data_IF_935356555558
#
_entry.id   IF_935356555558
#
_cell.length_a   1.000
_cell.length_b   1.000
_cell.length_c   1.000
_cell.angle_alpha   90.00
_cell.angle_beta   90.00
_cell.angle_gamma   90.00
#
_symmetry.space_group_name_H-M   'P 1'
#
loop_
_entity.id
_entity.type
_entity.pdbx_description
1 polymer ?
#
# COMPACT_ATOMS: atom_id res chain seq x y z
N UNK A 1 -10.91 -20.30 3.76
CA UNK A 1 -10.08 -21.05 5.18
C UNK A 1 -10.30 -20.66 6.40
N UNK A 2 -9.57 -21.59 7.35
CA UNK A 2 -10.16 -21.29 8.63
C UNK A 2 -9.04 -20.69 9.37
N UNK A 3 -8.80 -19.48 9.88
CA UNK A 3 -7.76 -19.53 10.70
C UNK A 3 -7.22 -18.27 10.41
N UNK A 4 -6.70 -17.84 9.34
CA UNK A 4 -6.21 -16.50 9.16
C UNK A 4 -6.57 -15.32 10.37
N UNK A 5 -5.61 -15.34 11.27
CA UNK A 5 -6.07 -13.62 12.59
C UNK A 5 -4.48 -12.88 11.55
N UNK A 6 -4.88 -11.85 11.59
CA UNK A 6 -4.06 -10.75 10.92
C UNK A 6 -3.01 -10.68 11.93
N UNK A 7 -1.95 -11.01 11.67
CA UNK A 7 -0.75 -11.16 12.42
C UNK A 7 -0.06 -10.01 12.69
N UNK A 8 -0.53 -8.92 12.52
CA UNK A 8 0.02 -7.55 12.35
C UNK A 8 -1.38 -6.50 12.47
N UNK A 9 -1.45 -5.81 13.36
CA UNK A 9 -2.08 -4.21 13.57
C UNK A 9 -1.92 -4.20 12.11
N UNK A 10 -3.40 -3.27 11.82
CA UNK A 10 -3.26 -1.81 10.60
C UNK A 10 -2.51 -1.17 10.36
N UNK A 11 -1.52 -0.72 9.29
CA UNK A 11 -0.97 0.13 9.37
C UNK A 11 -1.95 1.65 9.29
N UNK A 12 -1.17 2.70 9.21
CA UNK A 12 -1.74 3.86 8.76
C UNK A 12 -0.76 4.55 8.25
N UNK A 13 -0.74 4.92 6.98
CA UNK A 13 0.10 5.88 6.23
C UNK A 13 0.24 7.22 6.14
N UNK A 14 1.13 7.99 6.44
CA UNK A 14 1.73 9.44 6.20
C UNK A 14 2.76 9.60 5.35
N UNK A 15 2.23 10.39 4.68
CA UNK A 15 3.39 10.91 3.41
C UNK A 15 2.93 11.33 2.31
N UNK A 16 4.04 12.42 2.57
CA UNK A 16 4.07 13.57 1.69
C UNK A 16 5.54 14.05 1.03
N UNK A 17 5.69 13.20 0.05
CA UNK A 17 7.12 13.37 -0.40
C UNK A 17 7.18 14.91 -1.73
N UNK A 18 7.99 15.86 -1.29
CA UNK A 18 8.27 17.02 -2.09
C UNK A 18 8.93 16.48 -3.38
N UNK A 19 8.07 16.69 -4.21
CA UNK A 19 8.64 16.46 -6.18
C UNK A 19 8.46 18.03 -6.62
N UNK A 20 9.57 18.20 -6.88
CA UNK A 20 9.52 19.51 -7.97
C UNK A 20 8.60 19.96 -9.36
N UNK A 21 7.87 18.62 -9.77
CA UNK A 21 6.78 18.67 -10.13
C UNK A 21 5.10 18.88 -9.46
N UNK A 22 5.13 18.23 -7.91
CA UNK A 22 3.73 18.52 -7.55
C UNK A 22 3.88 19.74 -6.59
N UNK A 23 5.08 20.66 -6.27
CA UNK A 23 5.49 21.24 -5.74
C UNK A 23 5.71 21.04 -3.87
N UNK A 24 5.65 22.10 -2.74
CA UNK A 24 5.57 21.40 -1.76
C UNK A 24 4.47 21.72 -0.97
N UNK A 25 4.30 20.41 -0.10
CA UNK A 25 3.03 20.72 0.96
C UNK A 25 2.81 21.68 1.58
N UNK A 26 1.91 22.14 2.51
CA UNK A 26 1.62 23.39 3.23
C UNK A 26 2.39 23.14 4.79
N UNK A 27 2.87 21.84 4.99
CA UNK A 27 3.59 20.97 5.78
C UNK A 27 4.40 20.31 5.37
N UNK A 28 5.62 20.21 6.43
CA UNK A 28 6.60 19.18 6.24
C UNK A 28 6.16 17.32 6.31
N UNK A 29 7.08 16.98 6.13
CA UNK A 29 7.05 15.00 6.18
C UNK A 29 7.08 14.79 8.09
N UNK A 30 7.95 15.66 8.76
CA UNK A 30 8.08 15.57 9.60
C UNK A 30 6.72 15.95 10.85
N UNK A 31 6.10 17.00 10.48
CA UNK A 31 4.77 17.42 10.74
C UNK A 31 4.17 16.91 10.66
N UNK A 32 3.70 16.01 9.48
CA UNK A 32 2.82 15.24 9.37
C UNK A 32 2.75 13.45 10.22
N UNK A 33 4.22 13.00 10.24
CA UNK A 33 4.35 12.17 10.93
C UNK A 33 4.23 12.10 12.36
N UNK A 34 4.69 13.17 13.16
CA UNK A 34 3.95 13.48 14.35
C UNK A 34 2.70 13.56 14.40
N UNK A 35 1.82 14.66 14.04
CA UNK A 35 0.72 14.42 13.77
C UNK A 35 0.04 13.37 14.05
N UNK A 36 0.53 12.40 12.93
CA UNK A 36 -0.13 11.32 12.91
C UNK A 36 0.19 10.44 13.96
N UNK A 37 1.32 10.50 14.44
CA UNK A 37 2.07 9.29 16.11
C UNK A 37 1.64 9.95 17.04
N UNK A 38 0.69 11.22 17.20
CA UNK A 38 -0.10 11.59 18.34
C UNK A 38 -1.28 11.20 18.35
N UNK A 39 -1.95 10.14 17.38
CA UNK A 39 -3.36 10.15 17.75
C UNK A 39 -3.45 8.67 17.10
N UNK A 40 -2.78 8.24 16.86
CA UNK A 40 -2.50 6.38 16.54
C UNK A 40 -2.00 5.89 17.87
N UNK A 41 -3.05 5.15 18.11
CA UNK A 41 -3.24 4.24 19.49
C UNK A 41 -2.74 2.86 19.13
N UNK A 42 -3.71 2.23 18.05
CA UNK A 42 -3.62 0.88 17.80
C UNK A 42 -2.97 0.31 16.31
N UNK A 43 -2.69 1.22 15.83
CA UNK A 43 -2.19 0.89 14.32
C UNK A 43 -0.47 1.02 14.23
N UNK A 44 -0.09 0.83 13.37
CA UNK A 44 1.57 0.71 13.35
C UNK A 44 1.71 1.91 11.81
N UNK A 45 1.99 3.00 12.53
CA UNK A 45 2.48 4.11 11.49
C UNK A 45 3.05 3.73 10.64
N UNK A 46 3.23 4.04 9.49
CA UNK A 46 3.99 3.59 8.13
C UNK A 46 4.54 4.88 7.57
N UNK A 47 5.13 5.15 6.74
CA UNK A 47 5.60 6.14 5.83
C UNK A 47 5.90 5.17 4.46
N UNK A 48 5.94 6.01 3.19
CA UNK A 48 6.51 5.40 1.90
C UNK A 48 7.94 6.42 1.83
N UNK A 49 8.49 5.58 0.88
CA UNK A 49 9.96 6.01 0.66
C UNK A 49 10.41 5.46 -0.52
N UNK A 50 10.71 6.64 -1.88
CA UNK A 50 11.10 6.22 -3.01
C UNK A 50 12.98 5.89 -2.96
N UNK A 51 13.58 5.21 -3.47
CA UNK A 51 14.89 4.92 -3.91
C UNK A 51 15.41 5.99 -4.55
N UNK A 52 16.38 7.44 -4.05
CA UNK A 52 16.43 8.30 -5.00
C UNK A 52 16.07 9.69 -5.18
N UNK A 53 14.64 9.67 -4.15
CA UNK A 53 14.06 10.91 -3.58
C UNK A 53 14.29 10.96 -2.23
N UNK A 54 13.94 9.76 -1.33
CA UNK A 54 14.18 9.36 -0.22
C UNK A 54 15.61 8.93 0.30
N UNK A 55 16.09 9.28 1.23
CA UNK A 55 17.32 8.73 1.73
C UNK A 55 17.39 8.06 2.84
N UNK A 56 18.16 7.22 3.05
CA UNK A 56 18.95 6.78 5.10
C UNK A 56 18.44 7.45 6.14
N UNK A 57 18.77 9.07 6.16
CA UNK A 57 18.98 10.06 7.05
C UNK A 57 17.14 10.27 7.05
N UNK A 58 16.37 10.37 6.14
CA UNK A 58 14.69 10.55 5.99
C UNK A 58 14.31 9.16 6.89
N UNK A 59 14.90 8.17 6.24
CA UNK A 59 14.29 6.55 7.44
C UNK A 59 14.10 7.12 8.94
N UNK A 60 15.57 7.29 9.15
CA UNK A 60 16.37 7.40 10.67
C UNK A 60 15.62 8.83 10.91
N UNK A 61 15.27 10.13 10.57
CA UNK A 61 14.36 11.10 11.16
C UNK A 61 12.74 10.61 11.20
N UNK A 62 12.12 9.75 10.35
CA UNK A 62 10.70 9.23 10.73
C UNK A 62 11.01 8.05 11.13
N UNK A 63 11.68 6.83 11.78
CA UNK A 63 11.88 5.74 13.21
C UNK A 63 11.70 6.93 14.31
N UNK A 64 12.43 7.93 14.46
CA UNK A 64 12.72 8.62 15.27
C UNK A 64 11.60 9.30 15.77
N UNK A 65 10.52 9.62 14.83
CA UNK A 65 9.68 10.43 15.01
C UNK A 65 8.19 9.57 15.38
N UNK A 66 8.58 7.98 15.32
CA UNK A 66 7.21 6.95 15.82
C UNK A 66 6.29 5.98 14.75
N UNK A 67 7.65 6.11 13.20
CA UNK A 67 7.60 5.44 12.00
C UNK A 67 7.70 3.91 12.78
N UNK A 68 6.79 2.58 12.67
CA UNK A 68 7.29 1.27 12.93
C UNK A 68 7.22 0.54 11.78
N UNK A 69 6.81 0.94 10.27
CA UNK A 69 6.83 0.40 9.28
C UNK A 69 7.62 1.51 8.03
N UNK A 70 7.96 0.63 7.28
CA UNK A 70 8.20 1.60 5.96
C UNK A 70 8.33 0.95 4.72
N UNK A 71 7.11 1.60 3.51
CA UNK A 71 7.40 0.78 2.02
C UNK A 71 8.42 1.70 1.22
N UNK A 72 8.98 0.76 0.68
CA UNK A 72 10.42 0.96 -0.14
C UNK A 72 9.90 0.43 -1.22
N UNK A 73 9.68 1.56 -2.07
CA UNK A 73 8.76 1.58 -3.46
C UNK A 73 10.21 1.98 -5.16
N UNK A 74 10.11 1.01 -5.92
CA UNK A 74 10.41 0.72 -6.70
C UNK A 74 9.56 0.98 -8.13
N UNK A 75 9.96 1.45 -9.51
CA UNK A 75 9.50 0.68 -10.48
C UNK A 75 9.90 -0.79 -10.35
N UNK A 76 8.51 -1.78 -11.10
CA UNK A 76 8.57 -3.02 -11.38
C UNK A 76 9.22 -3.99 -11.86
N UNK A 77 10.70 -3.28 -12.70
CA UNK A 77 11.94 -3.66 -13.22
C UNK A 77 12.94 -3.10 -12.22
N UNK A 78 12.96 -2.52 -10.93
CA UNK A 78 14.37 -1.62 -10.17
C UNK A 78 14.30 -2.13 -8.95
N UNK A 79 13.63 -2.81 -8.80
CA UNK A 79 14.18 -3.29 -7.12
C UNK A 79 14.70 -3.60 -6.54
N UNK A 80 16.62 -3.62 -7.52
CA UNK A 80 17.46 -3.46 -7.23
C UNK A 80 18.28 -2.56 -6.12
N UNK A 81 17.36 -1.54 -6.44
CA UNK A 81 17.91 0.15 -5.47
C UNK A 81 17.29 0.41 -4.46
N UNK A 82 16.73 -0.76 -4.75
CA UNK A 82 15.67 -0.82 -2.75
C UNK A 82 16.82 -1.35 -1.33
N UNK A 83 17.68 -1.95 -2.30
CA UNK A 83 18.91 -2.72 -1.27
C UNK A 83 18.89 -2.02 -0.12
N UNK A 84 19.27 -1.27 -0.22
CA UNK A 84 20.22 -0.37 0.95
C UNK A 84 19.00 0.24 1.79
N UNK A 85 18.05 0.48 1.42
CA UNK A 85 16.84 1.25 2.05
C UNK A 85 16.08 -0.42 3.10
N UNK A 86 15.81 -1.73 2.34
CA UNK A 86 14.89 -2.38 3.03
C UNK A 86 16.30 -2.79 4.12
N UNK A 87 17.64 -2.83 3.61
CA UNK A 87 18.50 -3.94 4.77
C UNK A 87 18.44 -2.90 5.78
N UNK A 88 18.60 -1.57 5.88
CA UNK A 88 18.98 -0.62 6.47
C UNK A 88 17.61 -0.32 7.69
N UNK A 89 16.16 -0.67 7.35
CA UNK A 89 14.87 -0.46 7.64
C UNK A 89 14.73 -1.96 8.63
N UNK A 90 15.39 -2.99 8.47
CA UNK A 90 15.34 -4.10 8.56
C UNK A 90 16.30 -4.23 9.88
N UNK A 91 17.73 -3.87 9.50
CA UNK A 91 18.56 -3.55 10.84
C UNK A 91 18.27 -3.09 12.21
N UNK A 92 16.92 -1.72 12.01
CA UNK A 92 16.94 -0.71 12.83
C UNK A 92 15.29 -0.73 13.54
N UNK A 93 15.15 -2.26 13.02
CA UNK A 93 13.53 -2.82 13.94
C UNK A 93 12.48 -2.12 13.24
N UNK A 94 12.47 -1.73 11.94
CA UNK A 94 11.09 -1.44 11.05
C UNK A 94 10.30 -2.43 10.69
N UNK A 95 9.48 -2.54 10.29
CA UNK A 95 8.35 -3.31 9.49
C UNK A 95 8.50 -3.10 8.03
N UNK A 96 9.14 -3.82 6.97
CA UNK A 96 9.46 -3.37 5.62
C UNK A 96 8.72 -4.05 4.76
N UNK A 97 8.04 -3.61 3.52
CA UNK A 97 7.20 -3.57 2.42
C UNK A 97 7.73 -3.35 1.46
N UNK A 98 7.95 -4.05 0.51
CA UNK A 98 8.76 -3.80 -0.97
C UNK A 98 7.06 -3.98 -1.93
N UNK A 99 7.37 -2.31 -2.78
CA UNK A 99 6.37 -1.69 -3.48
C UNK A 99 6.81 -1.69 -4.92
N UNK A 100 6.33 -2.84 -5.94
CA UNK A 100 6.26 -2.90 -7.24
C UNK A 100 5.85 -1.95 -8.07
N UNK A 101 5.80 -0.57 -8.17
CA UNK A 101 5.17 0.42 -8.47
C UNK A 101 5.27 -0.17 -10.09
N UNK A 102 3.52 0.35 -11.12
CA UNK A 102 3.68 -0.22 -12.21
C UNK A 102 3.39 -1.35 -12.46
N UNK A 103 2.96 -2.18 -11.90
CA UNK A 103 2.68 -3.83 -11.96
C UNK A 103 2.48 -4.43 -13.11
N UNK A 104 1.84 -3.41 -13.86
CA UNK A 104 1.18 -3.72 -15.47
C UNK A 104 1.90 -3.41 -16.41
N UNK A 105 3.65 -2.85 -15.92
CA UNK A 105 4.38 -3.07 -17.11
C UNK A 105 5.03 -4.19 -17.07
N UNK A 106 5.40 -5.21 -16.49
CA UNK A 106 5.97 -6.17 -15.97
C UNK A 106 5.24 -7.89 -16.35
N UNK A 107 5.35 -8.85 -16.90
CA UNK A 107 5.32 -9.66 -17.16
C UNK A 107 4.95 -10.29 -15.94
N UNK A 108 3.96 -11.20 -15.74
CA UNK A 108 4.17 -11.88 -14.15
C UNK A 108 5.19 -12.39 -13.33
N UNK A 109 6.06 -13.51 -14.25
CA UNK A 109 7.12 -13.75 -14.39
C UNK A 109 8.14 -13.11 -13.88
N UNK A 110 8.71 -12.04 -14.51
CA UNK A 110 9.99 -11.28 -14.26
C UNK A 110 9.01 -10.01 -12.63
N UNK A 111 7.77 -10.21 -12.56
CA UNK A 111 7.32 -8.91 -11.79
C UNK A 111 7.92 -10.08 -9.98
N UNK A 112 7.44 -11.76 -10.42
CA UNK A 112 8.27 -12.55 -9.03
C UNK A 112 9.70 -12.32 -9.29
N UNK A 113 10.24 -12.30 -10.05
CA UNK A 113 11.98 -12.57 -9.99
C UNK A 113 12.32 -10.94 -8.99
N UNK A 114 12.02 -9.97 -9.88
CA UNK A 114 11.95 -8.19 -8.36
C UNK A 114 11.25 -8.58 -7.32
N UNK A 115 10.45 -9.49 -6.99
CA UNK A 115 9.39 -9.47 -5.34
C UNK A 115 10.49 -10.49 -4.63
N UNK A 116 11.33 -11.30 -5.83
CA UNK A 116 12.69 -11.95 -4.75
C UNK A 116 13.94 -10.89 -4.59
N UNK A 117 13.74 -10.75 -5.21
CA UNK A 117 15.18 -9.41 -5.05
C UNK A 117 14.81 -8.93 -3.72
N UNK A 118 13.59 -8.32 -3.78
CA UNK A 118 13.27 -7.19 -2.50
C UNK A 118 12.95 -8.20 -0.89
N UNK A 119 12.53 -9.45 -1.27
CA UNK A 119 12.73 -10.25 -0.01
C UNK A 119 13.67 -10.55 0.49
N UNK A 120 14.76 -10.90 -0.91
CA UNK A 120 16.31 -11.45 -0.31
C UNK A 120 17.11 -10.10 0.44
N UNK A 121 16.90 -9.12 0.08
CA UNK A 121 17.07 -7.84 0.92
C UNK A 121 16.11 -7.71 2.62
N UNK A 122 15.31 -8.14 2.63
CA UNK A 122 14.64 -8.30 4.39
C UNK A 122 12.97 -7.84 3.63
N UNK A 123 12.68 -7.69 3.30
CA UNK A 123 11.55 -6.95 2.75
C UNK A 123 10.27 -8.62 3.01
N UNK A 124 9.61 -8.13 4.32
CA UNK A 124 8.07 -9.55 4.68
C UNK A 124 7.16 -9.44 4.03
N UNK A 125 6.82 -8.15 3.25
CA UNK A 125 5.61 -8.16 2.59
C UNK A 125 5.94 -7.63 1.37
N UNK A 126 5.76 -8.22 0.25
CA UNK A 126 6.01 -7.71 -1.57
C UNK A 126 4.46 -7.31 -1.81
N UNK A 127 4.43 -6.07 -2.51
CA UNK A 127 3.00 -5.69 -2.89
C UNK A 127 3.35 -5.66 -4.62
N UNK A 128 1.84 -6.13 -5.26
CA UNK A 128 1.40 -5.91 -6.54
C UNK A 128 0.89 -4.22 -6.45
N UNK A 129 1.68 -3.50 -7.15
CA UNK A 129 1.05 -2.35 -7.26
C UNK A 129 -0.02 -1.64 -8.51
N UNK A 130 -0.78 -1.41 -8.27
CA UNK A 130 -1.36 -1.28 -10.01
C UNK A 130 -1.67 0.17 -9.79
N UNK A 131 -0.55 0.98 -10.13
CA UNK A 131 -0.51 2.54 -9.99
C UNK A 131 -1.42 2.89 -11.25
N UNK A 132 -1.69 2.09 -12.44
CA UNK A 132 -2.25 2.83 -13.67
C UNK A 132 -3.64 2.37 -12.99
N UNK A 133 -4.03 1.76 -12.46
CA UNK A 133 -5.40 1.27 -12.45
C UNK A 133 -6.34 0.65 -13.71
N UNK A 134 -4.97 -0.41 -14.26
CA UNK A 134 -5.38 -0.93 -15.40
C UNK A 134 -5.72 -2.52 -15.02
N UNK A 135 -5.11 -3.05 -14.58
CA UNK A 135 -5.17 -4.44 -14.31
C UNK A 135 -6.12 -5.28 -14.08
N UNK A 136 -6.96 -5.78 -14.97
CA UNK A 136 -7.60 -6.93 -14.52
C UNK A 136 -8.01 -7.62 -13.52
N UNK A 137 -9.28 -8.20 -12.94
CA UNK A 137 -9.06 -9.63 -12.30
C UNK A 137 -7.86 -11.32 -12.07
N UNK A 138 -7.80 -11.18 -13.83
CA UNK A 138 -7.05 -11.92 -14.36
C UNK A 138 -5.84 -11.65 -14.05
N UNK A 139 -4.72 -10.56 -14.65
CA UNK A 139 -4.16 -10.05 -14.52
C UNK A 139 -3.81 -10.15 -13.08
N UNK A 140 -4.57 -9.52 -12.07
CA UNK A 140 -3.85 -9.45 -10.66
C UNK A 140 -3.73 -10.91 -10.08
N UNK A 141 -4.84 -11.85 -10.92
CA UNK A 141 -4.33 -13.45 -9.92
C UNK A 141 -3.06 -13.70 -10.26
N UNK A 142 -2.91 -13.66 -11.92
CA UNK A 142 -1.48 -14.40 -13.00
C UNK A 142 -0.56 -13.85 -11.92
N UNK A 143 -0.12 -12.48 -11.53
CA UNK A 143 0.60 -11.61 -10.59
C UNK A 143 1.02 -12.01 -9.19
N UNK A 144 -0.15 -12.35 -8.62
CA UNK A 144 -0.14 -13.13 -7.22
C UNK A 144 0.52 -14.26 -7.27
N UNK A 145 -0.20 -15.15 -7.95
CA UNK A 145 0.18 -16.37 -8.17
C UNK A 145 1.53 -16.86 -8.36
N UNK A 146 2.00 -15.91 -9.38
CA UNK A 146 3.50 -15.75 -9.97
C UNK A 146 4.73 -15.48 -8.63
N UNK A 147 4.32 -14.44 -7.73
CA UNK A 147 4.85 -14.23 -6.50
C UNK A 147 4.74 -15.15 -5.35
N UNK A 148 3.42 -15.93 -5.30
CA UNK A 148 3.95 -16.97 -4.47
C UNK A 148 4.41 -18.54 -4.63
N UNK A 149 4.83 -18.32 -6.05
CA UNK A 149 5.65 -19.31 -6.39
C UNK A 149 6.86 -19.00 -6.11
N UNK A 150 7.57 -17.93 -5.98
CA UNK A 150 8.81 -18.04 -5.61
C UNK A 150 9.29 -17.01 -4.61
N UNK A 151 8.15 -16.67 -3.50
CA UNK A 151 8.88 -16.00 -2.44
C UNK A 151 8.66 -17.24 -1.38
N UNK A 152 9.08 -16.56 -0.28
CA UNK A 152 8.85 -18.12 0.84
C UNK A 152 7.38 -17.81 1.40
N UNK A 153 7.63 -18.86 2.32
CA UNK A 153 5.84 -18.79 3.15
C UNK A 153 5.41 -18.27 3.97
N UNK A 154 6.48 -17.31 4.18
CA UNK A 154 6.32 -16.55 5.78
C UNK A 154 6.49 -15.53 5.02
N UNK A 155 6.56 -14.88 3.96
CA UNK A 155 6.64 -13.50 3.01
C UNK A 155 5.06 -13.71 2.46
N UNK A 156 4.51 -12.33 2.97
CA UNK A 156 3.44 -11.82 2.66
C UNK A 156 3.33 -11.38 1.58
N UNK A 157 2.52 -11.47 0.47
CA UNK A 157 1.73 -10.51 -0.57
C UNK A 157 0.93 -9.95 -0.46
N UNK A 158 0.90 -8.53 -0.64
CA UNK A 158 0.32 -7.01 -0.64
C UNK A 158 -0.70 -7.08 -2.02
N UNK A 159 -1.52 -6.20 -1.87
CA UNK A 159 -1.98 -5.67 -2.82
C UNK A 159 -2.41 -4.09 -2.73
N UNK A 160 -1.74 -3.17 -4.17
CA UNK A 160 -2.17 -1.71 -3.64
C UNK A 160 -2.68 -1.68 -5.38
N UNK A 161 -4.10 -0.91 -5.15
CA UNK A 161 -4.85 -1.02 -6.23
C UNK A 161 -5.40 0.52 -6.41
N UNK A 162 -5.68 1.00 -8.05
CA UNK A 162 -6.17 2.34 -7.81
C UNK A 162 -7.56 1.86 -9.07
N UNK A 163 -8.12 3.37 -8.87
CA UNK A 163 -9.92 3.13 -9.26
C UNK A 163 -9.91 3.42 -10.95
N UNK A 164 -9.13 3.65 -11.79
CA UNK A 164 -9.32 3.82 -13.13
C UNK A 164 -9.96 3.32 -13.98
N UNK A 165 -10.18 2.22 -13.48
CA UNK A 165 -11.08 1.09 -14.33
C UNK A 165 -12.61 0.92 -13.29
N UNK A 166 -12.45 1.08 -12.18
CA UNK A 166 -13.81 1.25 -11.15
C UNK A 166 -13.46 -0.04 -10.86
N UNK A 167 -12.26 -1.22 -10.85
CA UNK A 167 -12.08 -2.64 -10.21
C UNK A 167 -11.38 -2.76 -9.17
N UNK A 168 -10.84 -1.54 -8.47
CA UNK A 168 -9.84 -1.36 -7.15
C UNK A 168 -10.71 -2.80 -6.07
N UNK A 169 -11.75 -2.69 -5.86
CA UNK A 169 -12.39 -3.49 -4.63
C UNK A 169 -12.14 -4.97 -5.41
N UNK A 170 -12.79 -5.33 -6.84
CA UNK A 170 -12.67 -6.66 -6.96
C UNK A 170 -11.62 -7.16 -7.27
N UNK A 171 -10.04 -6.06 -7.84
CA UNK A 171 -9.31 -6.81 -7.43
C UNK A 171 -8.53 -7.13 -6.78
N UNK A 172 -9.16 -6.28 -5.71
CA UNK A 172 -8.60 -6.73 -4.19
C UNK A 172 -8.78 -7.69 -3.43
N UNK A 173 -10.28 -7.92 -3.62
CA UNK A 173 -10.87 -9.40 -3.76
C UNK A 173 -9.82 -10.64 -4.44
N UNK A 174 -9.93 -10.51 -5.28
CA UNK A 174 -9.26 -11.36 -6.41
C UNK A 174 -7.97 -11.62 -5.39
N UNK A 175 -7.07 -10.58 -5.66
CA UNK A 175 -5.40 -11.01 -4.79
C UNK A 175 -5.90 -11.24 -3.43
N UNK A 176 -6.64 -11.01 -2.97
CA UNK A 176 -7.03 -11.57 -1.27
C UNK A 176 -7.57 -14.00 -1.68
N UNK A 177 -7.98 -14.00 -2.43
CA UNK A 177 -8.57 -15.23 -2.78
C UNK A 177 -7.15 -16.03 -3.82
N UNK A 178 -6.41 -15.50 -4.24
CA UNK A 178 -4.86 -16.02 -4.83
C UNK A 178 -3.76 -16.08 -3.24
N UNK A 179 -4.56 -15.48 -2.23
CA UNK A 179 -3.16 -15.54 -1.26
C UNK A 179 -2.75 -14.45 -0.97
N UNK A 180 -2.72 -13.02 -1.00
CA UNK A 180 -2.36 -12.14 -0.58
C UNK A 180 -3.12 -12.09 0.63
N UNK A 181 -2.24 -11.22 1.62
CA UNK A 181 -2.64 -11.23 3.23
C UNK A 181 -2.80 -9.97 3.74
N UNK A 182 -2.13 -8.99 2.93
CA UNK A 182 -2.36 -7.01 2.97
C UNK A 182 -2.74 -6.31 1.87
N UNK A 183 -3.68 -5.50 1.97
CA UNK A 183 -5.14 -4.76 1.32
C UNK A 183 -4.51 -3.45 1.52
N UNK A 184 -4.02 -2.84 0.63
CA UNK A 184 -4.51 -1.01 1.01
C UNK A 184 -5.38 -0.97 0.54
N UNK A 185 -6.32 0.17 1.60
CA UNK A 185 -7.38 1.01 1.47
C UNK A 185 -7.29 2.46 1.50
N UNK A 186 -8.33 3.07 1.09
CA UNK A 186 -7.96 4.34 1.69
C UNK A 186 -9.43 4.56 1.55
N UNK A 187 -10.18 5.86 2.81
CA UNK A 187 -11.11 6.52 3.18
C UNK A 187 -11.84 7.01 2.19
N UNK A 188 -13.15 6.61 1.62
CA UNK A 188 -13.79 7.68 0.33
C UNK A 188 -13.26 7.29 -0.71
N UNK A 189 -11.75 6.57 -0.91
CA UNK A 189 -11.04 6.13 -1.80
C UNK A 189 -9.82 7.39 -2.24
N UNK A 190 -9.75 8.03 -1.09
CA UNK A 190 -8.87 9.49 -1.94
C UNK A 190 -7.63 8.61 -2.33
N UNK A 191 -6.90 9.55 -3.70
CA UNK A 191 -5.84 8.80 -4.21
C UNK A 191 -5.21 9.57 -4.98
N UNK A 192 -4.51 9.42 -5.37
CA UNK A 192 -3.93 10.09 -7.45
C UNK A 192 -4.50 9.33 -8.08
N UNK A 193 -4.92 10.32 -9.35
CA UNK A 193 -5.95 9.62 -10.53
C UNK A 193 -7.22 9.60 -10.08
N UNK A 194 -8.17 8.57 -10.29
CA UNK A 194 -9.25 8.12 -10.13
C UNK A 194 -9.49 7.88 -8.85
N UNK A 195 -8.30 7.92 -7.76
CA UNK A 195 -8.48 6.95 -6.02
C UNK A 195 -8.02 5.69 -5.91
N UNK A 196 -8.15 5.30 -5.11
CA UNK A 196 -7.46 3.97 -4.58
C UNK A 196 -8.78 3.57 -4.32
N UNK A 197 -8.46 2.09 -3.58
CA UNK A 197 -9.43 1.02 -3.42
C UNK A 197 -10.03 1.64 -2.88
N UNK A 198 -11.24 1.80 -2.11
CA UNK A 198 -12.30 2.63 -1.40
C UNK A 198 -12.51 1.45 0.03
N UNK A 199 -12.16 2.60 0.90
CA UNK A 199 -12.01 1.09 2.79
C UNK A 199 -13.31 0.99 2.82
N UNK A 200 -14.36 1.75 2.36
CA UNK A 200 -15.86 1.33 3.04
C UNK A 200 -16.44 0.00 2.12
N UNK A 201 -16.51 0.08 0.71
CA UNK A 201 -16.54 -1.15 0.15
C UNK A 201 -16.21 -2.27 0.40
N UNK A 202 -14.21 -2.46 0.32
CA UNK A 202 -13.95 -3.19 0.39
C UNK A 202 -14.01 -4.02 1.78
N UNK A 203 -14.06 -3.14 3.02
CA UNK A 203 -14.85 -3.64 3.86
C UNK A 203 -16.13 -4.67 3.92
N UNK A 204 -17.24 -3.62 3.59
CA UNK A 204 -18.00 -4.54 3.31
C UNK A 204 -18.56 -5.52 2.60
N UNK A 205 -17.83 -6.27 1.73
CA UNK A 205 -17.28 -7.13 1.08
C UNK A 205 -16.14 -8.05 1.42
N UNK A 206 -15.75 -7.58 2.65
CA UNK A 206 -14.76 -8.76 2.76
C UNK A 206 -15.92 -9.23 4.30
N UNK A 207 -16.20 -7.96 4.42
CA UNK A 207 -17.72 -9.28 5.91
C UNK A 207 -18.98 -9.90 5.46
N UNK A 208 -19.45 -9.91 3.91
CA UNK A 208 -19.87 -10.58 2.91
C UNK A 208 -19.42 -11.92 3.13
N UNK A 209 -17.92 -11.91 2.50
CA UNK A 209 -17.34 -13.08 2.57
C UNK A 209 -16.45 -13.91 3.74
N UNK A 210 -17.09 -13.42 4.67
CA UNK A 210 -16.83 -13.89 6.45
C UNK A 210 -15.18 -13.47 6.52
N UNK A 211 -14.88 -12.54 5.90
CA UNK A 211 -13.17 -12.35 6.64
C UNK A 211 -12.96 -11.63 7.59
N UNK A 212 -11.98 -12.05 8.46
CA UNK A 212 -11.53 -11.01 9.83
C UNK A 212 -10.70 -10.04 8.98
N UNK A 213 -10.74 -8.82 9.36
CA UNK A 213 -10.16 -7.82 8.97
C UNK A 213 -10.06 -6.26 10.21
N UNK A 214 -10.77 -6.98 11.25
CA UNK A 214 -10.77 -5.74 12.52
C UNK A 214 -10.96 -4.35 12.47
N UNK A 215 -11.76 -4.25 11.08
CA UNK A 215 -12.16 -3.13 10.83
C UNK A 215 -14.02 -2.60 11.14
N UNK A 216 -14.24 -1.71 11.88
CA UNK A 216 -16.14 -1.23 11.83
C UNK A 216 -16.22 -0.76 10.58
N UNK A 217 -17.37 -1.30 9.88
CA UNK A 217 -17.77 -0.58 8.60
C UNK A 217 -18.38 0.42 9.10
N UNK A 218 -19.00 1.16 9.84
CA UNK A 218 -19.76 2.19 10.20
C UNK A 218 -19.21 3.13 10.57
N UNK A 219 -18.29 3.04 11.24
CA UNK A 219 -16.44 4.04 11.80
C UNK A 219 -15.96 4.60 10.76
N UNK A 220 -15.70 3.62 9.47
CA UNK A 220 -15.24 4.26 8.43
C UNK A 220 -15.87 4.82 7.57
N UNK A 221 -17.08 4.75 7.38
CA UNK A 221 -18.28 5.29 6.98
C UNK A 221 -18.26 7.00 7.48
N UNK A 222 -18.59 6.92 8.64
CA UNK A 222 -18.53 8.46 9.35
C UNK A 222 -17.50 8.95 9.27
N UNK A 223 -16.37 8.47 9.00
CA UNK A 223 -14.91 9.12 9.17
C UNK A 223 -14.83 9.45 7.79
N UNK A 224 -15.16 8.87 6.92
CA UNK A 224 -15.51 8.94 5.37
C UNK A 224 -16.46 10.32 5.01
N UNK A 225 -17.71 10.00 5.95
CA UNK A 225 -18.25 11.31 5.92
C UNK A 225 -17.86 13.04 6.15
N UNK A 226 -17.02 12.21 7.41
CA UNK A 226 -16.43 13.47 8.13
C UNK A 226 -15.49 14.49 6.84
N UNK A 227 -14.52 13.50 6.61
CA UNK A 227 -13.47 13.91 5.58
C UNK A 227 -13.96 14.87 4.03
N UNK A 228 -15.39 14.27 3.71
CA UNK A 228 -16.31 15.30 3.09
C UNK A 228 -17.19 16.63 2.76
N UNK A 229 -17.44 16.03 4.10
CA UNK A 229 -18.02 18.09 4.74
C UNK A 229 -17.20 18.94 4.41
N UNK A 230 -16.19 18.44 4.97
CA UNK A 230 -15.17 20.21 4.74
C UNK A 230 -14.42 20.17 3.76
N UNK A 231 -14.23 19.52 2.54
CA UNK A 231 -13.97 19.75 1.64
C UNK A 231 -14.57 19.56 0.73
N UNK A 232 -15.70 19.49 0.08
CA UNK A 232 -16.91 19.86 -0.71
C UNK A 232 -16.56 19.30 -2.04
N UNK A 233 -15.35 18.55 -2.26
CA UNK A 233 -15.28 17.95 -3.47
C UNK A 233 -14.79 16.32 -3.47
N UNK A 234 -15.41 15.54 -3.37
CA UNK A 234 -15.35 14.36 -3.61
C UNK A 234 -14.64 13.66 -5.20
N UNK A 235 -13.99 12.79 -5.16
CA UNK A 235 -12.81 12.35 -6.13
C UNK A 235 -13.71 13.10 -7.39
N UNK A 236 -13.17 13.65 -8.16
CA UNK A 236 -13.56 14.37 -9.40
C UNK A 236 -13.77 13.02 -10.44
N UNK A 237 -14.90 12.84 -10.56
CA UNK A 237 -14.98 11.76 -11.27
C UNK A 237 -14.52 12.01 -12.91
N UNK A 238 -13.36 11.42 -13.40
CA UNK A 238 -12.84 11.67 -14.43
C UNK A 238 -13.63 10.79 -15.58
N UNK A 239 -14.25 12.16 -16.14
CA UNK A 239 -14.69 10.96 -17.40
C UNK A 239 -14.06 10.39 -18.33
N UNK A 240 -13.72 9.47 -18.57
CA UNK A 240 -12.56 8.21 -19.23
C UNK A 240 -13.15 8.86 -20.65
N UNK A 241 -12.27 9.75 -21.19
CA UNK A 241 -13.07 9.62 -22.55
C UNK A 241 -12.19 8.82 -23.38
N UNK A 242 -12.78 7.72 -24.10
CA UNK A 242 -12.58 7.13 -24.75
C UNK A 242 -10.87 7.06 -26.16
#
# INVERSE_FOLDING_TARGET
>A
MPGCTPSRPPTATASAAPAPAYGFGAHTDDEWIRAAAEVIENATLTTLLLPGIGTIADLRRANALGVGSVRVTTHCTEADISAQHIAWARENGLDVCGFLMMSHMAAPAQLAEHARLMESYGAHCVYVTDSAGRLTMTDVAERVDALRQVLADDTQIGIHAHENLSLSVANSVTAVEHGALCVDVALAGQGAGAGNCPAEPFVAVADLLGWRHGCNLFALQDAAGDLHGPCGSGPSRSTATP
#
